data_IF_664998250725
#
_entry.id   IF_664998250725
#
_cell.length_a   1.000
_cell.length_b   1.000
_cell.length_c   1.000
_cell.angle_alpha   90.00
_cell.angle_beta   90.00
_cell.angle_gamma   90.00
#
_symmetry.space_group_name_H-M   'P 1'
#
loop_
_entity.id
_entity.type
_entity.pdbx_description
1 polymer ?
#
# COMPACT_ATOMS: atom_id res chain seq x y z
N UNK A 1 10.11 11.49 7.59
CA UNK A 1 9.43 10.90 6.57
C UNK A 1 8.53 9.34 6.88
N UNK A 2 7.45 9.03 6.50
CA UNK A 2 6.60 8.06 7.35
C UNK A 2 6.28 6.48 5.77
N UNK A 3 6.37 5.92 6.32
CA UNK A 3 6.66 4.78 5.37
C UNK A 3 4.90 3.85 5.68
N UNK A 4 4.59 3.41 4.47
CA UNK A 4 3.55 1.97 4.65
C UNK A 4 3.79 0.53 4.63
N UNK A 5 4.05 0.33 5.03
CA UNK A 5 3.94 -1.30 4.42
C UNK A 5 2.63 -2.13 4.06
N UNK A 6 2.14 -1.84 2.82
CA UNK A 6 1.30 -3.03 2.45
C UNK A 6 1.50 -4.62 2.73
N UNK A 7 0.86 -5.47 2.73
CA UNK A 7 1.19 -7.11 2.88
C UNK A 7 0.05 -7.12 2.23
N UNK A 8 -1.26 -6.94 2.05
CA UNK A 8 -2.39 -7.66 1.49
C UNK A 8 -2.59 -7.12 -0.30
N UNK A 9 -2.74 -8.16 -0.98
CA UNK A 9 -2.52 -8.43 -2.40
C UNK A 9 -3.49 -7.32 -3.00
N UNK A 10 -4.80 -7.22 -1.96
CA UNK A 10 -5.98 -6.54 -2.87
C UNK A 10 -5.96 -4.87 -2.26
N UNK A 11 -5.28 -4.75 -1.47
CA UNK A 11 -4.88 -3.72 -0.97
C UNK A 11 -3.56 -2.74 -1.90
N UNK A 12 -3.00 -3.66 -2.07
CA UNK A 12 -1.83 -2.88 -3.13
C UNK A 12 -2.64 -2.94 -4.59
N UNK A 13 -3.64 -3.54 -5.36
CA UNK A 13 -4.08 -3.20 -6.26
C UNK A 13 -5.18 -2.35 -6.63
N UNK A 14 -5.37 -2.16 -5.64
CA UNK A 14 -6.74 -0.52 -5.45
C UNK A 14 -5.77 0.45 -5.38
N UNK A 15 -4.80 0.04 -4.57
CA UNK A 15 -3.60 1.87 -4.73
C UNK A 15 -3.29 1.79 -5.89
N UNK A 16 -2.58 0.48 -6.25
CA UNK A 16 -2.51 0.72 -8.08
C UNK A 16 -3.24 0.89 -9.21
N UNK A 17 -4.50 0.47 -9.02
CA UNK A 17 -6.02 1.51 -9.87
C UNK A 17 -5.97 3.20 -9.68
N UNK A 18 -5.50 3.56 -8.34
CA UNK A 18 -5.70 4.99 -7.77
C UNK A 18 -3.88 5.08 -8.60
N UNK A 19 -3.61 5.15 -9.24
CA UNK A 19 -2.06 5.40 -9.85
C UNK A 19 -0.84 5.57 -8.52
N UNK A 20 -1.33 4.94 -7.33
CA UNK A 20 -0.50 4.95 -6.03
C UNK A 20 1.12 4.50 -6.35
N UNK A 21 2.14 4.24 -6.71
CA UNK A 21 3.02 4.26 -7.09
C UNK A 21 3.83 3.67 -5.62
N UNK A 22 4.30 2.43 -5.63
CA UNK A 22 5.34 1.71 -4.22
C UNK A 22 6.89 2.43 -4.76
N UNK A 23 7.41 2.62 -3.33
CA UNK A 23 8.94 2.77 -3.55
C UNK A 23 9.50 1.28 -3.97
N UNK A 24 9.63 0.33 -2.96
CA UNK A 24 9.78 -1.02 -3.74
C UNK A 24 8.85 -2.04 -2.86
N UNK A 25 8.96 -3.19 -3.20
CA UNK A 25 8.52 -4.32 -3.16
C UNK A 25 9.85 -5.04 -2.89
N UNK A 26 9.54 -5.94 -1.66
CA UNK A 26 10.37 -7.04 -1.15
C UNK A 26 9.48 -8.32 -0.51
N UNK A 27 10.28 -9.17 0.05
CA UNK A 27 9.51 -10.61 0.41
C UNK A 27 10.17 -10.27 2.18
N UNK A 28 9.98 -10.84 2.96
CA UNK A 28 10.27 -10.64 4.60
C UNK A 28 10.97 -12.26 4.69
N UNK A 29 12.14 -12.11 5.36
CA UNK A 29 13.13 -13.28 5.24
C UNK A 29 12.39 -14.53 6.24
N UNK A 30 11.71 -13.98 7.17
CA UNK A 30 11.10 -14.95 7.80
C UNK A 30 10.05 -15.87 7.35
N UNK A 31 9.00 -15.08 6.92
CA UNK A 31 7.99 -15.74 6.38
C UNK A 31 7.39 -15.26 5.07
N UNK A 32 8.74 -15.54 4.13
CA UNK A 32 8.46 -15.26 2.74
C UNK A 32 7.21 -14.56 1.95
N UNK A 33 6.75 -13.93 2.86
CA UNK A 33 5.93 -12.62 2.63
C UNK A 33 5.90 -11.76 1.89
N UNK A 34 5.61 -11.52 0.58
CA UNK A 34 5.82 -9.92 -0.09
C UNK A 34 5.13 -8.71 0.54
N UNK A 35 5.43 -7.74 0.72
CA UNK A 35 5.19 -6.36 0.92
C UNK A 35 5.59 -5.34 -0.09
N UNK A 36 4.92 -4.36 0.23
CA UNK A 36 5.12 -3.41 -0.86
C UNK A 36 5.20 -2.10 -0.13
N UNK A 37 6.60 -1.76 -0.30
CA UNK A 37 6.66 0.10 0.80
C UNK A 37 6.29 0.85 0.06
N UNK A 38 5.15 1.96 0.60
CA UNK A 38 4.75 3.23 -0.07
C UNK A 38 5.33 4.68 0.91
N UNK A 39 5.43 5.32 0.27
CA UNK A 39 5.73 6.80 1.12
C UNK A 39 4.28 7.67 1.39
N UNK A 40 3.89 7.55 2.74
CA UNK A 40 2.92 8.53 2.99
C UNK A 40 3.16 9.85 2.37
N UNK A 41 2.55 9.93 1.38
CA UNK A 41 2.02 11.50 1.22
C UNK A 41 0.58 11.57 1.47
N UNK A 42 0.06 13.06 1.09
CA UNK A 42 -1.26 13.35 1.30
C UNK A 42 -2.20 12.75 0.30
N UNK A 43 -1.29 12.17 -0.88
CA UNK A 43 -1.98 11.80 -2.32
C UNK A 43 -2.41 10.60 -1.46
N UNK A 44 -1.26 9.69 -1.00
CA UNK A 44 -1.82 8.46 -0.29
C UNK A 44 -2.60 8.55 0.76
N UNK A 45 -2.65 9.04 1.71
CA UNK A 45 -3.95 8.59 2.55
C UNK A 45 -4.95 9.46 2.22
N UNK A 46 -5.30 10.35 1.09
CA UNK A 46 -6.89 10.40 0.65
C UNK A 46 -7.00 8.93 0.22
N UNK A 47 -6.06 8.31 -0.86
CA UNK A 47 -6.01 6.97 -1.64
C UNK A 47 -6.79 6.11 -0.36
N UNK A 48 -6.12 5.97 0.49
CA UNK A 48 -5.94 5.08 1.85
C UNK A 48 -7.96 4.95 2.29
N UNK A 49 -8.03 6.14 2.51
CA UNK A 49 -8.95 7.08 3.34
C UNK A 49 -10.51 6.17 2.55
N UNK A 50 -10.17 6.88 1.44
CA UNK A 50 -11.49 6.20 0.26
C UNK A 50 -11.83 4.90 0.23
N UNK A 51 -10.12 3.90 0.34
CA UNK A 51 -10.57 2.26 -0.28
C UNK A 51 -11.13 1.57 1.38
N UNK A 52 -10.55 2.91 2.62
CA UNK A 52 -11.39 2.16 3.42
C UNK A 52 -12.84 2.46 3.69
N UNK A 53 -13.25 3.40 3.31
CA UNK A 53 -14.43 4.00 3.35
C UNK A 53 -15.45 2.83 2.20
N UNK A 54 -15.10 2.41 0.95
CA UNK A 54 -15.48 1.52 0.02
C UNK A 54 -16.09 0.32 0.74
N UNK A 55 -15.36 0.29 1.84
CA UNK A 55 -15.29 -1.42 2.66
C UNK A 55 -16.66 -1.36 3.43
N UNK A 56 -17.46 -0.05 3.76
CA UNK A 56 -18.35 -0.22 4.70
C UNK A 56 -19.91 -0.13 4.41
#
# INVERSE_FOLDING_TARGET
MNYFYCYDGQMMRKLQDKHIRYITRALTIDKHQKFWLYEITDEFQQALEEIKRTQK
#
